data_IF_483185767082
#
_entry.id   IF_483185767082
#
_cell.length_a   1.000
_cell.length_b   1.000
_cell.length_c   1.000
_cell.angle_alpha   90.00
_cell.angle_beta   90.00
_cell.angle_gamma   90.00
#
_symmetry.space_group_name_H-M   'P 1'
#
loop_
_entity.id
_entity.type
_entity.pdbx_description
1 polymer ?
#
# COMPACT_ATOMS: atom_id res chain seq x y z
N UNK A 1 49.15 43.68 -28.17
CA UNK A 1 48.38 44.50 -26.76
C UNK A 1 46.79 43.99 -27.93
N UNK A 2 46.06 43.67 -27.21
CA UNK A 2 45.60 43.01 -26.09
C UNK A 2 44.29 41.40 -26.55
N UNK A 3 44.95 40.80 -25.45
CA UNK A 3 43.83 39.33 -26.12
C UNK A 3 42.68 39.61 -25.07
N UNK A 4 41.52 39.62 -25.71
CA UNK A 4 39.84 39.97 -24.49
C UNK A 4 39.54 38.46 -24.66
N UNK A 5 40.02 37.87 -22.73
CA UNK A 5 39.38 36.54 -23.14
C UNK A 5 37.87 37.00 -21.69
N UNK A 6 36.74 36.94 -22.48
CA UNK A 6 35.49 36.74 -21.97
C UNK A 6 34.92 35.45 -20.34
N UNK A 7 35.14 36.13 -19.82
CA UNK A 7 34.93 35.19 -19.10
C UNK A 7 33.45 34.90 -18.24
N UNK A 8 32.58 34.00 -18.77
CA UNK A 8 30.84 33.88 -18.34
C UNK A 8 31.29 33.15 -17.02
N UNK A 9 30.74 33.97 -15.86
CA UNK A 9 30.20 33.62 -14.70
C UNK A 9 28.96 33.00 -15.04
N UNK A 10 28.56 31.40 -14.65
CA UNK A 10 27.83 30.97 -14.52
C UNK A 10 27.04 30.87 -13.04
N UNK A 11 26.13 31.71 -13.29
CA UNK A 11 25.46 31.48 -11.55
C UNK A 11 24.53 30.58 -11.57
N UNK A 12 25.39 29.59 -10.69
CA UNK A 12 23.80 28.27 -10.63
C UNK A 12 23.50 28.35 -9.40
N UNK A 13 22.22 28.86 -9.28
CA UNK A 13 20.94 29.08 -8.86
C UNK A 13 21.13 28.27 -7.92
N UNK A 14 20.84 27.76 -6.72
CA UNK A 14 20.87 26.77 -5.63
C UNK A 14 19.69 27.03 -5.71
N UNK A 15 18.63 26.46 -5.93
CA UNK A 15 17.05 25.88 -5.55
C UNK A 15 16.97 25.01 -4.47
N UNK A 16 17.20 25.65 -3.10
CA UNK A 16 16.54 24.82 -1.85
C UNK A 16 15.10 24.86 -1.92
N UNK A 17 14.26 23.17 -2.58
CA UNK A 17 13.22 22.76 -2.38
C UNK A 17 12.65 22.81 -0.92
N UNK A 18 12.34 23.78 -0.51
CA UNK A 18 11.91 23.93 0.98
C UNK A 18 10.68 22.44 0.87
N UNK A 19 10.93 21.61 1.77
CA UNK A 19 9.78 20.23 1.64
C UNK A 19 8.62 20.65 3.01
N UNK A 20 8.17 21.37 2.36
CA UNK A 20 7.05 21.90 3.73
C UNK A 20 6.24 20.54 4.00
N UNK A 21 6.39 20.42 5.17
CA UNK A 21 5.71 19.13 5.66
C UNK A 21 4.17 19.22 5.53
N UNK A 22 3.80 18.16 4.64
CA UNK A 22 2.47 18.00 4.19
C UNK A 22 1.90 17.45 5.41
N UNK A 23 0.53 18.11 6.07
CA UNK A 23 -0.42 17.86 6.46
C UNK A 23 -1.66 16.99 6.28
N UNK A 24 -2.35 15.66 6.68
CA UNK A 24 -3.73 15.96 6.68
C UNK A 24 -4.81 15.71 7.84
N UNK A 25 -6.19 15.98 7.26
CA UNK A 25 -7.02 15.70 8.76
C UNK A 25 -7.96 15.44 8.63
N UNK A 26 -8.48 14.45 9.08
CA UNK A 26 -9.60 13.48 8.93
C UNK A 26 -10.46 12.82 10.56
N UNK A 27 -11.36 12.28 10.51
CA UNK A 27 -11.59 11.74 12.03
C UNK A 27 -10.80 10.08 11.35
N UNK A 28 -10.67 9.36 12.88
CA UNK A 28 -10.20 8.73 13.33
C UNK A 28 -11.62 7.38 13.40
N UNK A 29 -11.37 6.37 13.36
CA UNK A 29 -11.98 5.35 13.52
C UNK A 29 -11.40 3.98 14.21
N UNK A 30 -12.15 3.26 15.13
CA UNK A 30 -11.45 2.20 15.67
C UNK A 30 -11.28 0.81 14.99
N UNK A 31 -10.02 0.69 14.48
CA UNK A 31 -9.56 -0.52 13.52
C UNK A 31 -8.80 -1.61 14.94
N UNK A 32 -9.65 -3.07 14.09
CA UNK A 32 -8.78 -4.29 14.64
C UNK A 32 -8.00 -4.96 13.77
N UNK A 33 -6.94 -5.69 14.27
CA UNK A 33 -5.88 -6.21 13.41
C UNK A 33 -6.10 -7.70 13.60
N UNK A 34 -6.34 -8.82 13.19
CA UNK A 34 -5.94 -10.04 13.99
C UNK A 34 -4.33 -10.60 13.80
N UNK A 35 -4.03 -10.35 13.08
CA UNK A 35 -2.14 -10.25 13.32
C UNK A 35 -1.32 -9.46 12.07
N UNK A 36 -0.25 -9.43 12.39
CA UNK A 36 0.43 -8.27 11.21
C UNK A 36 0.91 -8.21 10.36
N UNK A 37 0.58 -9.82 10.04
CA UNK A 37 0.54 -10.80 8.91
C UNK A 37 -0.45 -10.61 7.46
N UNK A 38 -1.98 -9.95 8.61
CA UNK A 38 -3.02 -9.96 7.98
C UNK A 38 -3.13 -8.29 7.04
N UNK A 39 -4.21 -8.39 6.51
CA UNK A 39 -4.54 -7.11 5.50
C UNK A 39 -3.96 -6.63 4.61
N UNK A 40 -3.99 -5.85 3.99
CA UNK A 40 -3.23 -5.37 2.59
C UNK A 40 -1.84 -5.59 2.26
N UNK A 41 -1.41 -4.76 3.47
CA UNK A 41 0.21 -4.87 3.42
C UNK A 41 0.60 -6.17 3.67
N UNK A 42 0.02 -7.03 4.01
CA UNK A 42 0.27 -8.47 4.44
C UNK A 42 2.10 -8.27 5.05
N UNK A 43 2.67 -8.39 6.23
CA UNK A 43 3.93 -8.64 5.96
C UNK A 43 4.28 -9.79 6.87
N UNK A 44 5.45 -10.12 6.54
CA UNK A 44 5.77 -11.05 7.26
C UNK A 44 7.19 -10.81 8.05
N UNK A 45 7.29 -9.42 8.21
CA UNK A 45 8.34 -9.04 9.29
C UNK A 45 7.77 -8.29 10.25
N UNK A 46 7.52 -8.24 11.59
CA UNK A 46 6.75 -7.19 12.55
C UNK A 46 8.52 -6.72 13.07
N UNK A 47 7.85 -5.20 13.10
CA UNK A 47 9.84 -4.01 13.35
C UNK A 47 9.51 -4.36 15.07
N UNK A 48 8.36 -4.81 15.81
CA UNK A 48 8.38 -4.66 17.39
C UNK A 48 7.57 -3.73 17.60
N UNK A 49 6.47 -3.15 16.92
CA UNK A 49 5.59 -1.74 16.73
C UNK A 49 4.19 -2.41 18.05
N UNK A 50 4.00 -3.30 18.13
CA UNK A 50 2.96 -3.73 19.52
C UNK A 50 1.56 -3.43 18.58
N UNK A 51 1.05 -3.01 19.49
CA UNK A 51 -0.26 -1.82 19.33
C UNK A 51 0.22 -0.64 18.79
N UNK A 52 0.86 -0.09 18.20
CA UNK A 52 1.26 1.25 17.34
C UNK A 52 1.28 1.34 16.06
N UNK A 53 0.04 0.75 15.59
CA UNK A 53 -0.58 0.56 14.30
C UNK A 53 -1.59 1.30 14.16
N UNK A 54 -1.91 1.88 12.76
CA UNK A 54 -2.61 1.94 11.93
C UNK A 54 -3.43 1.70 10.45
N UNK A 55 -3.99 1.93 10.27
CA UNK A 55 -4.76 1.52 8.59
C UNK A 55 -5.30 2.86 7.92
N UNK A 56 -4.59 2.98 6.93
CA UNK A 56 -4.80 4.13 6.16
C UNK A 56 -5.96 4.52 5.11
N UNK A 57 -6.20 5.51 5.41
CA UNK A 57 -7.44 6.13 3.90
C UNK A 57 -7.17 6.04 2.94
N UNK A 58 -7.83 5.37 1.62
CA UNK A 58 -7.93 5.08 0.34
C UNK A 58 -7.32 6.32 -0.45
N UNK A 59 -7.34 7.96 0.14
CA UNK A 59 -6.83 8.93 -1.16
C UNK A 59 -5.47 8.96 -0.63
N UNK A 60 -4.69 8.27 0.50
CA UNK A 60 -3.58 8.41 0.47
C UNK A 60 -3.20 7.12 1.04
N UNK A 61 -4.11 5.87 0.19
CA UNK A 61 -3.72 4.40 0.55
C UNK A 61 -1.99 4.45 -0.97
N UNK A 62 -2.34 4.85 -1.75
CA UNK A 62 -1.33 5.09 -2.96
C UNK A 62 -0.49 3.33 -3.48
N UNK A 63 -1.94 2.62 -3.62
CA UNK A 63 -1.86 0.75 -3.53
C UNK A 63 -1.05 0.95 -2.28
N UNK A 64 -0.34 -0.12 -2.90
CA UNK A 64 0.53 -0.52 -1.55
C UNK A 64 1.86 -0.07 -0.92
N UNK A 65 2.30 1.32 -1.67
CA UNK A 65 3.64 1.91 -1.45
C UNK A 65 3.47 2.60 -0.29
N UNK A 66 2.37 2.71 0.68
CA UNK A 66 2.56 3.60 1.87
C UNK A 66 2.53 2.68 2.85
N UNK A 67 2.46 1.09 2.85
CA UNK A 67 2.40 0.25 3.81
C UNK A 67 3.90 0.43 4.17
N UNK A 68 4.40 0.04 5.39
CA UNK A 68 5.71 0.61 6.21
C UNK A 68 5.84 1.64 6.47
N UNK A 69 5.44 2.72 5.99
CA UNK A 69 5.86 4.05 6.52
C UNK A 69 5.33 4.23 7.82
N UNK A 70 5.46 5.17 8.43
CA UNK A 70 5.04 5.85 9.90
C UNK A 70 4.43 7.22 9.84
N UNK A 71 3.29 7.41 10.29
CA UNK A 71 2.23 8.81 10.36
C UNK A 71 2.92 9.00 11.85
N UNK A 72 2.68 10.25 12.31
CA UNK A 72 2.46 10.88 13.48
C UNK A 72 1.07 11.23 13.33
N UNK A 73 0.54 10.91 14.17
CA UNK A 73 -1.07 11.49 14.68
C UNK A 73 -1.33 12.23 15.66
N UNK A 74 -1.80 13.20 16.47
CA UNK A 74 -2.40 14.10 16.92
C UNK A 74 -4.41 14.43 17.00
N UNK A 75 -4.52 14.66 18.21
CA UNK A 75 -5.57 15.44 17.80
C UNK A 75 -6.14 16.48 19.32
N UNK A 76 -6.81 17.05 19.34
CA UNK A 76 -6.60 18.08 20.17
C UNK A 76 -6.65 18.20 21.17
N UNK A 77 -5.61 19.01 21.95
CA UNK A 77 -4.87 18.29 23.69
C UNK A 77 -4.44 17.08 24.13
N UNK A 78 -4.36 16.33 23.11
CA UNK A 78 -3.27 15.14 23.01
C UNK A 78 -1.84 15.37 22.68
N UNK A 79 -1.17 14.36 23.15
CA UNK A 79 -0.07 14.14 22.97
C UNK A 79 0.12 13.58 21.56
N UNK A 80 1.10 13.63 20.58
CA UNK A 80 1.40 13.28 19.41
C UNK A 80 1.72 11.63 19.38
N UNK A 81 1.23 10.72 18.73
CA UNK A 81 2.12 9.26 18.93
C UNK A 81 1.97 8.81 16.96
N UNK A 82 3.47 8.34 17.14
CA UNK A 82 3.70 7.58 16.07
C UNK A 82 3.43 6.29 15.85
N UNK A 83 2.40 6.03 14.54
CA UNK A 83 2.01 4.51 14.17
C UNK A 83 2.02 4.21 12.75
N UNK A 84 2.72 2.63 12.79
CA UNK A 84 3.30 2.25 11.59
C UNK A 84 1.83 1.53 10.47
N UNK A 85 2.19 2.15 9.74
CA UNK A 85 0.72 1.77 8.65
C UNK A 85 1.10 0.05 8.30
N UNK A 86 -0.35 -0.51 8.35
CA UNK A 86 -0.53 -1.82 8.35
C UNK A 86 -1.56 -2.63 7.16
N UNK A 87 -1.99 -1.86 6.69
CA UNK A 87 -4.08 -1.85 6.23
C UNK A 87 -4.48 -0.54 5.73
N UNK A 88 -5.00 -1.10 4.45
CA UNK A 88 -5.97 -0.18 3.96
C UNK A 88 -7.22 0.11 4.66
N UNK A 89 -7.41 0.98 5.37
CA UNK A 89 -9.31 1.70 5.55
C UNK A 89 -10.27 2.06 4.59
N UNK A 90 -11.16 1.33 3.57
CA UNK A 90 -12.08 1.70 2.89
C UNK A 90 -12.76 2.35 3.40
N UNK A 91 -12.87 2.18 4.60
CA UNK A 91 -14.35 3.68 5.12
C UNK A 91 -14.01 4.62 5.93
N UNK A 92 -12.75 4.77 6.19
CA UNK A 92 -12.16 5.75 6.68
C UNK A 92 -11.93 6.95 5.46
N UNK A 93 -13.21 7.96 5.07
CA UNK A 93 -13.17 8.72 4.78
C UNK A 93 -12.47 10.64 5.05
N UNK A 94 -12.49 11.20 4.46
CA UNK A 94 -11.96 12.09 4.79
C UNK A 94 -10.72 12.31 5.21
N UNK A 95 -9.53 12.29 4.05
CA UNK A 95 -7.77 11.40 5.23
C UNK A 95 -7.89 11.27 6.47
N UNK A 96 -8.84 10.38 6.88
CA UNK A 96 -8.87 9.65 8.23
C UNK A 96 -7.94 8.64 8.13
N UNK A 97 -8.15 7.76 9.69
CA UNK A 97 -7.02 7.04 10.15
C UNK A 97 -7.81 5.93 10.84
N UNK A 98 -7.77 4.27 10.05
CA UNK A 98 -8.54 3.37 11.87
C UNK A 98 -6.92 2.69 12.30
N UNK A 99 -7.33 3.21 13.62
CA UNK A 99 -6.41 3.58 14.69
C UNK A 99 -6.57 1.98 15.26
N UNK A 100 -5.17 1.51 15.71
CA UNK A 100 -5.32 0.61 17.00
C UNK A 100 -6.38 0.72 18.14
N UNK A 101 -6.85 0.08 18.97
CA UNK A 101 -7.61 0.16 19.86
C UNK A 101 -7.00 1.15 21.16
N UNK A 102 -5.37 0.81 21.18
CA UNK A 102 -4.75 1.43 22.32
C UNK A 102 -4.32 2.90 21.46
N UNK A 103 -4.27 2.97 20.67
CA UNK A 103 -4.17 4.33 19.95
C UNK A 103 -5.39 5.60 19.71
N UNK A 104 -5.99 4.57 18.98
CA UNK A 104 -7.52 5.11 19.45
C UNK A 104 -7.85 5.57 20.93
N UNK A 105 -8.18 5.00 21.66
CA UNK A 105 -8.02 5.08 23.24
C UNK A 105 -7.46 6.52 23.93
N UNK A 106 -5.98 6.49 23.64
CA UNK A 106 -5.08 7.64 23.38
C UNK A 106 -5.15 8.77 23.45
N UNK A 107 -6.01 9.19 21.99
CA UNK A 107 -6.40 10.43 21.41
C UNK A 107 -7.66 10.78 21.59
N UNK A 108 -8.37 9.52 21.43
CA UNK A 108 -10.29 10.16 21.74
C UNK A 108 -10.24 10.06 22.88
N UNK A 109 -10.35 11.05 23.47
CA UNK A 109 -10.45 11.71 25.17
C UNK A 109 -11.89 11.19 25.11
N UNK A 110 -12.44 10.86 26.20
CA UNK A 110 -14.10 10.11 26.14
C UNK A 110 -15.13 11.70 25.93
N UNK A 111 -14.53 12.88 25.73
CA UNK A 111 -14.80 13.76 24.94
C UNK A 111 -15.58 13.72 23.31
N UNK A 112 -15.60 12.93 23.10
CA UNK A 112 -16.46 12.26 21.63
C UNK A 112 -15.51 13.12 20.02
N UNK A 113 -14.46 13.99 20.40
CA UNK A 113 -13.60 14.05 19.10
C UNK A 113 -12.72 13.51 18.36
N UNK A 114 -13.46 12.82 17.49
CA UNK A 114 -12.57 11.79 16.63
C UNK A 114 -12.03 12.49 15.97
N UNK A 115 -11.76 13.83 15.52
CA UNK A 115 -10.59 14.70 14.53
C UNK A 115 -9.21 14.59 15.00
N UNK A 116 -8.42 14.31 14.31
CA UNK A 116 -7.25 14.01 14.30
C UNK A 116 -6.48 14.54 12.77
N UNK A 117 -5.15 15.26 13.15
CA UNK A 117 -4.76 16.03 12.19
C UNK A 117 -3.20 14.46 12.31
N UNK A 118 -2.71 14.45 10.88
CA UNK A 118 -1.34 13.44 10.98
C UNK A 118 -0.47 13.65 9.98
N UNK A 119 0.64 13.46 10.03
CA UNK A 119 1.60 13.48 8.74
C UNK A 119 2.49 11.95 8.40
N UNK A 120 3.03 11.86 7.60
CA UNK A 120 4.40 10.60 7.40
C UNK A 120 5.43 11.10 7.84
N UNK A 121 5.98 10.29 8.65
CA UNK A 121 7.27 10.99 9.61
C UNK A 121 8.13 9.68 8.93
N UNK A 122 9.59 9.54 9.76
CA UNK A 122 10.64 8.47 9.52
C UNK A 122 9.43 7.89 10.74
N UNK A 123 9.96 6.19 10.67
CA UNK A 123 9.94 5.43 11.53
C UNK A 123 11.09 5.16 12.71
N UNK A 124 11.24 5.22 13.83
CA UNK A 124 11.64 5.06 14.93
C UNK A 124 12.30 3.46 15.31
N UNK A 125 12.51 2.92 13.76
CA UNK A 125 13.06 1.29 13.28
C UNK A 125 14.31 1.39 14.06
N UNK A 126 15.02 0.04 14.51
CA UNK A 126 15.88 -0.05 15.29
C UNK A 126 16.90 -1.43 13.98
N UNK A 127 18.03 -1.52 13.90
CA UNK A 127 18.65 -2.96 12.97
C UNK A 127 17.87 -2.31 11.48
N UNK A 128 18.73 -3.08 11.07
CA UNK A 128 18.66 -3.12 9.02
C UNK A 128 16.87 -3.68 8.53
N UNK A 129 17.26 -3.37 7.20
CA UNK A 129 16.25 -3.19 6.22
C UNK A 129 15.74 -5.29 6.16
N UNK A 130 14.86 -5.77 6.73
CA UNK A 130 14.70 -7.03 6.34
C UNK A 130 13.72 -7.14 4.60
N UNK A 131 14.48 -8.00 3.85
CA UNK A 131 13.71 -8.65 2.84
C UNK A 131 13.12 -9.89 2.81
N UNK A 132 11.75 -9.86 2.92
CA UNK A 132 11.15 -11.10 2.87
C UNK A 132 10.80 -11.86 1.38
N UNK A 133 11.29 -13.33 1.28
CA UNK A 133 10.93 -13.33 -0.14
C UNK A 133 9.74 -14.36 0.62
N UNK A 134 8.37 -13.97 -0.30
CA UNK A 134 7.87 -14.88 -0.44
C UNK A 134 7.44 -16.19 -0.28
N UNK A 135 6.63 -16.92 0.10
CA UNK A 135 6.77 -18.48 0.18
C UNK A 135 6.67 -19.14 -1.29
N UNK A 136 6.37 -18.23 -2.33
CA UNK A 136 6.19 -18.58 -3.99
C UNK A 136 7.59 -18.05 -4.62
N UNK A 137 8.25 -17.66 -4.05
CA UNK A 137 9.62 -17.38 -4.57
C UNK A 137 10.40 -18.23 -5.05
N UNK A 138 10.86 -17.93 -5.96
CA UNK A 138 12.00 -19.29 -6.67
C UNK A 138 12.90 -18.62 -7.83
N UNK A 139 13.93 -19.33 -8.57
CA UNK A 139 14.33 -18.76 -9.44
C UNK A 139 13.57 -17.59 -10.73
N UNK A 140 12.86 -18.31 -10.94
CA UNK A 140 11.94 -17.73 -12.00
C UNK A 140 11.18 -17.14 -11.62
N UNK A 141 10.49 -16.68 -10.61
CA UNK A 141 9.28 -15.57 -10.44
C UNK A 141 9.88 -15.13 -8.72
N UNK A 142 10.13 -14.03 -8.06
CA UNK A 142 10.45 -13.68 -7.15
C UNK A 142 9.65 -12.76 -6.58
N UNK A 143 9.44 -12.60 -5.31
CA UNK A 143 8.65 -11.58 -4.76
C UNK A 143 9.39 -11.20 -3.32
N UNK A 144 9.61 -9.58 -3.10
CA UNK A 144 10.19 -9.55 -2.33
C UNK A 144 9.43 -8.05 -1.54
N UNK A 145 9.03 -8.34 -0.46
CA UNK A 145 8.57 -7.34 0.47
C UNK A 145 9.98 -6.76 1.59
N UNK A 146 9.81 -5.28 1.41
CA UNK A 146 11.12 -5.11 2.58
C UNK A 146 10.18 -4.67 3.37
N UNK A 147 11.03 -4.91 4.74
CA UNK A 147 9.93 -4.18 6.01
C UNK A 147 11.34 -3.63 6.94
N UNK A 148 11.07 -3.34 8.04
CA UNK A 148 12.19 -2.52 9.08
C UNK A 148 12.70 -1.45 8.63
N UNK A 149 11.82 -0.69 7.23
CA UNK A 149 12.36 0.68 7.13
C UNK A 149 12.26 2.05 7.55
N UNK A 150 13.53 2.61 7.47
CA UNK A 150 13.27 3.95 8.38
C UNK A 150 12.05 4.71 7.80
N UNK A 151 12.15 4.85 5.87
CA UNK A 151 11.25 5.91 5.05
C UNK A 151 10.48 4.76 4.21
N UNK A 152 9.79 5.59 3.55
CA UNK A 152 8.66 5.12 2.83
C UNK A 152 9.75 4.09 1.34
N UNK A 153 9.14 3.35 0.35
CA UNK A 153 10.01 2.88 -0.49
C UNK A 153 9.44 2.46 -1.51
N UNK A 154 9.80 4.09 -2.79
CA UNK A 154 9.18 3.94 -3.57
C UNK A 154 9.70 3.22 -4.77
N UNK A 155 10.64 2.09 -5.27
CA UNK A 155 10.67 1.39 -5.93
C UNK A 155 11.97 0.57 -5.57
N UNK A 156 12.14 -0.93 -6.17
CA UNK A 156 13.05 -1.87 -6.10
C UNK A 156 13.62 -2.57 -7.46
N UNK A 157 14.82 -2.81 -7.63
CA UNK A 157 15.15 -3.97 -8.56
C UNK A 157 15.99 -4.92 -8.12
N UNK A 158 15.52 -6.06 -8.41
CA UNK A 158 15.48 -7.41 -8.03
C UNK A 158 17.08 -8.19 -9.64
N UNK A 159 17.86 -8.95 -9.13
CA UNK A 159 18.91 -8.63 -10.39
C UNK A 159 19.12 -7.93 -10.88
N UNK A 160 19.20 -6.46 -10.95
CA UNK A 160 19.48 -5.45 -11.97
C UNK A 160 18.17 -5.17 -12.86
N UNK A 161 17.46 -5.85 -12.51
CA UNK A 161 15.97 -5.29 -13.53
C UNK A 161 14.82 -5.05 -12.21
N UNK A 162 14.38 -3.70 -12.85
CA UNK A 162 12.92 -3.11 -12.24
C UNK A 162 11.95 -4.31 -11.70
N UNK A 163 11.67 -4.34 -10.66
CA UNK A 163 10.18 -5.03 -9.87
C UNK A 163 9.46 -4.01 -10.17
N UNK A 164 7.75 -5.25 -10.21
CA UNK A 164 6.88 -4.37 -10.62
C UNK A 164 6.00 -4.65 -9.27
N UNK A 165 5.39 -3.70 -8.64
CA UNK A 165 4.41 -3.42 -7.46
C UNK A 165 3.37 -5.10 -7.74
N UNK A 166 3.32 -5.43 -6.81
CA UNK A 166 1.85 -6.42 -6.46
C UNK A 166 0.78 -5.62 -6.18
N UNK A 167 -0.47 -5.44 -7.17
CA UNK A 167 -1.75 -4.92 -6.60
C UNK A 167 -2.47 -5.25 -5.09
N UNK A 168 -1.87 -6.59 -5.13
CA UNK A 168 -2.91 -7.29 -3.58
C UNK A 168 -2.08 -7.39 -2.48
N UNK A 169 -0.53 -6.97 -2.77
CA UNK A 169 0.42 -6.84 -1.35
C UNK A 169 1.48 -6.21 -1.65
N UNK A 170 1.93 -6.12 -0.60
CA UNK A 170 3.13 -4.88 -0.45
C UNK A 170 4.57 -6.06 -0.64
N UNK A 171 4.85 -6.56 -2.33
CA UNK A 171 5.47 -7.29 -2.78
C UNK A 171 5.93 -6.54 -4.16
N UNK A 172 7.55 -6.56 -3.88
CA UNK A 172 8.00 -6.50 -4.94
C UNK A 172 8.47 -7.46 -6.28
N UNK A 173 7.62 -7.86 -7.51
CA UNK A 173 8.01 -8.67 -8.10
C UNK A 173 8.91 -9.10 -9.37
N UNK A 174 9.63 -9.63 -9.55
CA UNK A 174 10.28 -10.12 -10.95
C UNK A 174 10.09 -11.59 -11.63
N UNK A 175 9.85 -10.98 -12.52
CA UNK A 175 9.54 -12.14 -13.28
C UNK A 175 10.22 -12.51 -14.35
N UNK A 176 10.59 -14.14 -15.11
CA UNK A 176 10.88 -14.51 -16.06
C UNK A 176 12.58 -14.12 -16.31
N UNK A 177 13.22 -14.53 -15.39
CA UNK A 177 14.82 -14.11 -14.72
C UNK A 177 14.99 -15.64 -14.40
N UNK A 178 16.49 -16.17 -14.71
CA UNK A 178 16.88 -17.34 -13.69
C UNK A 178 17.71 -17.00 -12.57
N UNK A 179 16.99 -16.44 -11.78
CA UNK A 179 17.94 -15.44 -10.59
C UNK A 179 18.57 -16.87 -9.56
N UNK A 180 19.65 -16.55 -9.39
CA UNK A 180 20.00 -17.37 -8.27
C UNK A 180 20.55 -16.69 -6.85
N UNK A 181 19.04 -17.48 -6.23
CA UNK A 181 18.59 -17.21 -5.28
C UNK A 181 19.87 -16.83 -3.52
N UNK A 182 20.94 -17.25 -4.08
CA UNK A 182 22.07 -17.21 -2.93
C UNK A 182 22.92 -16.18 -3.12
N UNK A 183 22.97 -15.57 -4.01
CA UNK A 183 23.18 -14.34 -4.46
C UNK A 183 22.77 -13.79 -5.05
N UNK A 184 21.15 -12.56 -4.71
CA UNK A 184 20.55 -11.51 -5.49
C UNK A 184 21.22 -10.14 -5.17
N UNK A 185 21.55 -9.47 -6.43
CA UNK A 185 21.05 -7.78 -5.81
C UNK A 185 20.08 -7.33 -6.10
N UNK A 186 19.57 -6.77 -4.76
CA UNK A 186 18.68 -5.88 -4.46
C UNK A 186 18.97 -4.11 -4.58
N UNK A 187 18.62 -3.55 -5.47
CA UNK A 187 18.76 -2.27 -5.21
C UNK A 187 16.92 -1.76 -4.82
N UNK A 188 17.21 -1.03 -3.58
CA UNK A 188 15.98 -0.61 -3.21
C UNK A 188 16.04 1.42 -2.86
N UNK A 189 14.72 1.91 -3.48
CA UNK A 189 14.78 3.48 -3.48
C UNK A 189 13.56 3.80 -2.62
N UNK A 190 13.96 4.82 -1.48
CA UNK A 190 13.14 5.55 -0.56
C UNK A 190 12.88 6.71 -1.74
N UNK A 191 11.38 6.71 -0.70
CA UNK A 191 10.67 7.85 -0.98
C UNK A 191 10.82 9.31 -1.65
N UNK A 192 12.19 9.57 -1.20
CA UNK A 192 13.22 10.41 -0.94
C UNK A 192 14.39 10.19 -2.08
N UNK A 193 14.17 9.27 -2.69
CA UNK A 193 15.21 8.86 -3.51
C UNK A 193 16.80 8.67 -3.06
N UNK A 194 16.91 8.35 -2.23
CA UNK A 194 17.98 7.43 -1.91
C UNK A 194 17.84 5.82 -1.95
N UNK A 195 18.88 5.44 -2.37
CA UNK A 195 18.98 4.40 -2.86
C UNK A 195 20.32 3.13 -1.79
N UNK A 196 19.88 2.41 -1.61
CA UNK A 196 20.62 1.31 -1.07
C UNK A 196 20.56 -0.30 -1.93
N UNK A 197 21.91 -0.49 -2.25
CA UNK A 197 22.02 -1.96 -3.03
C UNK A 197 23.08 -3.08 -2.15
N UNK A 198 22.27 -4.23 -2.01
CA UNK A 198 22.41 -5.17 -1.28
C UNK A 198 22.92 -6.83 -1.87
N UNK A 199 23.46 -7.66 -1.99
CA UNK A 199 23.57 -9.04 -2.41
C UNK A 199 23.25 -10.18 -1.29
N UNK A 200 21.94 -10.52 -1.75
CA UNK A 200 21.69 -10.94 -0.29
C UNK A 200 21.18 -12.99 -0.73
N UNK A 201 21.30 -13.81 0.14
CA UNK A 201 20.86 -15.14 0.12
C UNK A 201 19.39 -15.27 1.06
N UNK A 202 18.82 -15.52 -0.40
CA UNK A 202 17.05 -15.16 0.06
C UNK A 202 16.74 -16.25 -0.18
N UNK A 203 15.71 -17.01 0.72
CA UNK A 203 14.92 -17.76 0.67
C UNK A 203 13.68 -18.13 0.82
N UNK A 204 12.53 -18.87 0.13
CA UNK A 204 11.08 -18.19 -0.09
C UNK A 204 10.35 -18.81 1.73
N UNK A 205 9.60 -18.36 1.95
CA UNK A 205 9.28 -17.91 2.98
C UNK A 205 9.86 -17.59 4.40
N UNK A 206 10.78 -16.74 4.01
CA UNK A 206 11.82 -16.17 4.79
C UNK A 206 12.06 -14.67 4.59
N UNK A 207 12.38 -14.09 5.91
CA UNK A 207 13.06 -12.72 6.08
C UNK A 207 14.81 -13.10 6.03
N UNK A 208 15.49 -11.77 5.33
CA UNK A 208 17.11 -11.72 5.02
C UNK A 208 17.19 -10.18 5.98
N UNK A 209 17.94 -10.11 7.03
CA UNK A 209 18.32 -9.21 6.92
C UNK A 209 19.61 -8.58 6.09
N UNK A 210 19.29 -7.08 5.82
CA UNK A 210 20.73 -6.36 5.23
C UNK A 210 21.88 -6.10 5.82
N UNK A 211 22.18 -5.16 5.54
CA UNK A 211 23.31 -4.47 6.09
C UNK A 211 23.18 -3.23 6.49
N UNK A 212 22.52 -2.53 5.78
CA UNK A 212 22.11 -1.17 6.59
C UNK A 212 20.14 -0.74 6.30
N UNK A 213 20.07 0.65 6.88
CA UNK A 213 18.84 0.74 6.29
C UNK A 213 19.26 2.57 6.00
N UNK A 214 18.01 3.29 5.57
CA UNK A 214 17.79 4.37 4.89
C UNK A 214 18.36 5.29 5.74
N UNK A 215 19.05 6.67 5.51
CA UNK A 215 18.87 7.89 6.39
C UNK A 215 17.60 8.44 7.34
N UNK A 216 17.61 8.79 8.42
CA UNK A 216 16.35 9.14 9.10
C UNK A 216 16.76 10.65 8.39
N UNK A 217 15.44 11.31 7.85
CA UNK A 217 15.17 12.58 7.46
C UNK A 217 16.18 13.82 8.71
N UNK A 218 16.93 14.50 8.67
CA UNK A 218 17.24 15.36 9.60
C UNK A 218 16.26 16.40 9.42
N UNK A 219 14.98 16.03 10.12
CA UNK A 219 13.86 17.12 10.65
C UNK A 219 14.51 18.06 11.92
N UNK A 220 14.73 19.64 11.45
CA UNK A 220 14.84 20.52 12.56
C UNK A 220 14.02 20.33 13.80
N UNK A 221 13.85 19.83 14.65
CA UNK A 221 13.33 19.67 15.95
C UNK A 221 13.39 18.92 16.69
N UNK A 222 14.53 18.53 17.36
CA UNK A 222 14.91 17.53 18.49
C UNK A 222 14.05 18.52 19.76
N UNK A 223 12.97 17.43 20.62
CA UNK A 223 12.63 17.38 21.58
C UNK A 223 11.66 16.86 21.92
N UNK A 224 12.11 15.66 22.34
CA UNK A 224 11.01 14.98 23.67
C UNK A 224 10.09 13.45 23.18
N UNK A 225 10.12 13.07 21.81
CA UNK A 225 8.94 11.97 21.39
C UNK A 225 10.04 10.89 21.53
N UNK A 226 11.42 10.80 21.49
CA UNK A 226 12.26 9.34 21.36
C UNK A 226 12.13 8.79 22.72
N UNK A 227 11.62 9.65 23.91
CA UNK A 227 12.08 8.41 25.25
C UNK A 227 10.52 7.54 25.16
N UNK A 228 9.17 7.64 24.28
CA UNK A 228 8.50 6.79 24.40
C UNK A 228 8.34 5.36 23.86
N UNK A 229 9.11 5.40 22.48
CA UNK A 229 9.81 4.48 21.32
C UNK A 229 10.28 4.16 22.72
N UNK A 230 11.68 4.40 22.76
CA UNK A 230 12.93 3.76 23.65
C UNK A 230 12.23 2.54 25.31
N UNK A 231 11.26 3.32 25.63
CA UNK A 231 10.70 3.11 27.05
C UNK A 231 9.90 1.95 26.74
N UNK A 232 9.22 1.62 25.41
CA UNK A 232 8.53 0.09 24.76
C UNK A 232 9.09 -0.94 24.36
N UNK A 233 10.66 -0.58 24.40
CA UNK A 233 11.67 -1.78 24.57
C UNK A 233 11.78 -2.63 25.73
N UNK A 234 11.28 -1.73 26.45
CA UNK A 234 11.84 -1.82 28.47
C UNK A 234 10.45 -1.62 29.09
N UNK A 235 9.10 -2.05 28.59
CA UNK A 235 7.88 -1.76 29.02
C UNK A 235 7.23 -3.54 29.13
N UNK A 236 7.09 -3.77 30.52
CA UNK A 236 6.38 -5.33 30.89
C UNK A 236 5.65 -5.67 29.61
N UNK A 237 6.19 -6.54 28.55
CA UNK A 237 5.71 -7.15 27.46
C UNK A 237 6.04 -8.08 26.63
N UNK A 238 7.13 -8.29 26.69
CA UNK A 238 7.35 -9.78 25.73
C UNK A 238 7.99 -9.96 24.64
N UNK A 239 7.30 -9.06 23.94
CA UNK A 239 7.44 -8.56 22.39
C UNK A 239 9.25 -8.22 21.54
N UNK A 240 9.22 -9.40 20.89
CA UNK A 240 10.74 -8.95 20.15
C UNK A 240 10.14 -8.73 18.92
N UNK A 241 10.34 -7.79 17.84
CA UNK A 241 10.76 -7.53 16.72
C UNK A 241 11.04 -8.90 15.81
N UNK A 242 10.14 -9.54 15.06
CA UNK A 242 10.78 -11.00 14.45
C UNK A 242 9.71 -11.64 13.13
N UNK A 243 9.89 -12.20 12.85
CA UNK A 243 9.46 -12.93 11.35
C UNK A 243 8.29 -13.51 12.22
N UNK A 244 6.91 -12.98 11.09
CA UNK A 244 5.84 -13.31 11.72
C UNK A 244 5.50 -14.04 10.38
N UNK A 245 4.51 -15.51 10.79
CA UNK A 245 4.22 -16.74 10.16
C UNK A 245 2.94 -16.12 9.14
N UNK A 246 3.37 -16.07 8.00
CA UNK A 246 2.21 -15.84 6.67
C UNK A 246 1.33 -16.81 6.63
N UNK A 247 0.45 -16.01 6.29
CA UNK A 247 -1.65 -16.42 6.44
C UNK A 247 -1.56 -17.93 5.52
N UNK A 248 -1.74 -18.63 5.62
CA UNK A 248 -2.24 -19.96 4.50
C UNK A 248 -2.80 -19.63 3.65
N UNK A 249 -2.37 -19.32 2.45
CA UNK A 249 -3.25 -19.21 1.21
C UNK A 249 -4.02 -20.63 1.30
N UNK A 250 -5.32 -20.53 1.60
CA UNK A 250 -6.28 -21.39 1.43
C UNK A 250 -7.57 -20.32 1.07
N UNK A 251 -8.35 -20.74 -0.48
CA UNK A 251 -9.43 -20.09 -0.90
C UNK A 251 -10.42 -20.37 0.25
N UNK A 252 -10.73 -19.07 0.86
CA UNK A 252 -12.12 -19.59 1.17
C UNK A 252 -12.99 -18.36 0.81
N UNK A 253 -14.05 -18.72 -0.26
CA UNK A 253 -14.70 -17.78 -0.83
C UNK A 253 -16.44 -18.02 0.23
N UNK A 254 -16.14 -16.80 1.15
CA UNK A 254 -17.62 -16.71 1.90
C UNK A 254 -18.23 -15.80 1.22
N UNK A 255 -19.78 -17.11 0.67
CA UNK A 255 -20.79 -15.73 -0.02
C UNK A 255 -21.77 -14.98 0.79
N UNK A 256 -21.59 -13.84 0.41
CA UNK A 256 -22.50 -12.20 1.29
C UNK A 256 -23.47 -12.86 0.87
N UNK A 257 -24.61 -13.32 1.60
CA UNK A 257 -25.93 -12.96 0.87
C UNK A 257 -26.69 -11.50 0.67
N UNK A 258 -27.74 -11.32 -0.09
CA UNK A 258 -28.24 -10.36 -0.31
C UNK A 258 -29.06 -10.00 0.96
N UNK A 259 -29.68 -9.08 0.83
CA UNK A 259 -30.83 -8.23 1.61
C UNK A 259 -31.52 -7.37 0.43
N UNK A 260 -32.94 -7.76 0.38
CA UNK A 260 -33.60 -7.09 -0.41
C UNK A 260 -34.73 -5.97 0.25
N UNK A 261 -34.85 -4.67 -0.12
CA UNK A 261 -35.86 -4.55 0.65
C UNK A 261 -36.30 -3.19 -0.47
N UNK A 262 -36.76 -2.82 -1.46
CA UNK A 262 -38.79 -2.72 -1.64
C UNK A 262 -38.55 -1.15 -1.08
N UNK A 263 -39.59 -0.21 -2.00
CA UNK A 263 -40.09 1.32 -1.51
C UNK A 263 -39.94 2.24 -2.75
N UNK A 264 -40.82 2.55 -3.59
CA UNK A 264 -41.01 2.94 -4.41
C UNK A 264 -41.23 4.69 -4.37
N UNK A 265 -40.65 5.52 -5.54
CA UNK A 265 -41.61 6.41 -6.45
C UNK A 265 -42.27 7.39 -5.91
N UNK A 266 -41.73 8.53 -5.82
CA UNK A 266 -42.32 9.91 -7.12
C UNK A 266 -41.69 11.25 -7.86
N UNK A 267 -42.26 11.25 -8.74
CA UNK A 267 -41.60 12.41 -9.57
C UNK A 267 -42.06 13.44 -9.45
N UNK A 268 -41.11 14.99 -9.66
CA UNK A 268 -41.99 15.86 -10.49
C UNK A 268 -40.71 16.43 -11.27
N UNK A 269 -41.05 17.39 -12.37
CA UNK A 269 -41.14 17.59 -13.79
C UNK A 269 -39.97 19.12 -13.39
N UNK A 270 -39.09 18.97 -14.14
CA UNK A 270 -38.42 20.13 -15.17
C UNK A 270 -38.74 21.60 -15.07
N UNK A 271 -37.57 22.69 -16.10
CA UNK A 271 -36.75 22.78 -16.12
C UNK A 271 -35.41 24.02 -16.10
N UNK A 272 -34.42 24.44 -16.55
CA UNK A 272 -33.79 25.71 -17.08
C UNK A 272 -33.34 26.78 -15.74
N UNK A 273 -32.09 27.65 -16.02
CA UNK A 273 -30.95 27.89 -17.35
C UNK A 273 -29.58 27.87 -16.85
N UNK A 274 -28.67 27.59 -17.86
CA UNK A 274 -27.45 27.55 -17.76
C UNK A 274 -26.69 28.89 -17.63
N UNK A 275 -25.27 29.14 -17.03
CA UNK A 275 -24.28 29.90 -17.62
C UNK A 275 -22.73 29.40 -17.15
N UNK A 276 -22.38 28.59 -18.16
CA UNK A 276 -20.69 28.74 -18.44
C UNK A 276 -19.81 28.28 -17.75
N UNK A 277 -19.26 27.55 -17.60
CA UNK A 277 -17.83 27.04 -17.13
C UNK A 277 -17.29 25.66 -17.62
N UNK A 278 -17.83 25.31 -18.88
CA UNK A 278 -18.33 23.77 -19.08
C UNK A 278 -17.10 23.28 -20.58
N UNK A 279 -16.40 24.11 -20.67
CA UNK A 279 -15.24 23.81 -21.97
C UNK A 279 -14.06 22.94 -22.18
N UNK A 280 -14.00 22.73 -20.93
CA UNK A 280 -12.70 21.90 -20.37
C UNK A 280 -12.92 20.29 -20.32
N UNK A 281 -13.87 20.45 -19.44
CA UNK A 281 -13.86 18.88 -18.84
C UNK A 281 -14.56 17.99 -19.93
N UNK A 282 -15.59 18.76 -20.49
CA UNK A 282 -16.22 17.50 -21.58
C UNK A 282 -15.39 16.84 -22.80
N UNK A 283 -14.35 17.54 -22.88
CA UNK A 283 -13.02 16.98 -24.00
C UNK A 283 -12.13 15.72 -23.26
N UNK A 284 -12.41 15.84 -22.12
CA UNK A 284 -11.45 14.28 -21.10
C UNK A 284 -12.90 13.36 -21.03
N UNK A 285 -13.78 13.64 -20.41
CA UNK A 285 -14.72 13.14 -20.74
C UNK A 285 -14.70 11.89 -22.03
N UNK A 286 -15.12 12.52 -22.67
CA UNK A 286 -15.39 11.76 -24.36
C UNK A 286 -13.78 11.47 -24.62
N UNK A 287 -13.03 11.79 -24.54
CA UNK A 287 -11.31 10.54 -25.01
C UNK A 287 -11.36 9.59 -23.89
N UNK A 288 -11.66 9.84 -22.50
CA UNK A 288 -12.01 8.50 -21.33
C UNK A 288 -12.89 7.89 -22.35
N UNK A 289 -14.15 8.02 -22.57
CA UNK A 289 -15.12 7.21 -23.11
C UNK A 289 -14.82 6.50 -24.51
N UNK A 290 -13.74 6.56 -25.22
CA UNK A 290 -13.22 6.03 -26.74
C UNK A 290 -12.52 5.54 -26.14
N UNK A 291 -11.41 5.52 -25.07
CA UNK A 291 -10.53 4.31 -24.47
C UNK A 291 -11.18 2.88 -23.62
N UNK A 292 -12.35 2.77 -23.56
CA UNK A 292 -12.96 1.80 -23.11
C UNK A 292 -13.86 0.83 -23.81
N UNK A 293 -14.05 1.27 -24.75
CA UNK A 293 -15.40 0.34 -25.97
C UNK A 293 -14.21 -0.24 -26.52
N UNK A 294 -13.04 0.42 -26.87
CA UNK A 294 -11.99 0.02 -27.90
C UNK A 294 -11.37 -1.53 -27.56
N UNK A 295 -11.78 -2.14 -26.04
CA UNK A 295 -11.03 -3.15 -25.87
C UNK A 295 -11.92 -4.84 -25.76
N UNK A 296 -13.09 -4.80 -25.96
CA UNK A 296 -14.40 -5.70 -26.22
C UNK A 296 -14.56 -6.17 -27.35
N UNK A 297 -13.88 -6.38 -28.62
CA UNK A 297 -13.94 -6.44 -29.55
C UNK A 297 -12.53 -7.14 -30.12
N UNK A 298 -12.05 -8.48 -29.75
CA UNK A 298 -11.07 -9.55 -30.35
C UNK A 298 -11.31 -10.47 -29.64
N UNK A 299 -12.30 -11.06 -29.44
CA UNK A 299 -12.48 -12.71 -29.01
C UNK A 299 -13.43 -13.20 -30.41
N UNK A 300 -13.44 -14.02 -31.35
CA UNK A 300 -14.60 -14.99 -32.08
C UNK A 300 -14.96 -14.20 -32.96
N UNK A 301 -14.48 -14.18 -34.47
CA UNK A 301 -15.22 -14.91 -35.57
C UNK A 301 -14.32 -15.27 -36.62
N UNK A 302 -14.26 -16.84 -36.22
CA UNK A 302 -14.03 -18.10 -37.02
C UNK A 302 -15.45 -18.75 -37.40
N UNK A 303 -16.10 -18.16 -38.47
CA UNK A 303 -17.06 -19.57 -38.29
C UNK A 303 -16.84 -19.83 -39.49
N UNK A 304 -17.28 -21.47 -39.86
CA UNK A 304 -17.79 -22.32 -41.45
C UNK A 304 -17.64 -23.75 -40.86
N UNK A 305 -18.48 -24.64 -40.91
CA UNK A 305 -20.30 -24.68 -41.06
C UNK A 305 -20.64 -26.02 -41.45
N UNK A 306 -21.96 -26.82 -41.50
CA UNK A 306 -22.52 -27.71 -41.80
C UNK A 306 -23.38 -28.22 -39.98
N UNK A 307 -24.46 -28.51 -40.18
CA UNK A 307 -25.88 -29.12 -41.08
C UNK A 307 -26.48 -29.75 -40.18
N UNK A 308 -27.90 -29.41 -40.49
CA UNK A 308 -29.07 -29.52 -39.97
C UNK A 308 -29.36 -31.16 -39.54
N UNK A 309 -29.84 -31.97 -38.31
CA UNK A 309 -31.05 -32.33 -38.36
C UNK A 309 -31.48 -33.14 -37.06
N UNK A 310 -32.56 -33.06 -36.47
CA UNK A 310 -33.08 -33.48 -35.88
C UNK A 310 -33.45 -34.20 -34.45
N UNK A 311 -33.95 -33.78 -33.30
CA UNK A 311 -34.58 -34.26 -32.07
C UNK A 311 -35.12 -35.69 -32.19
N UNK A 312 -35.59 -36.53 -31.11
CA UNK A 312 -35.68 -36.85 -29.60
C UNK A 312 -34.44 -37.65 -28.95
N UNK A 313 -34.37 -37.36 -27.67
CA UNK A 313 -34.11 -38.77 -26.74
C UNK A 313 -35.73 -38.63 -26.08
N UNK A 314 -36.01 -40.09 -25.71
CA UNK A 314 -37.20 -40.82 -24.91
C UNK A 314 -37.00 -40.90 -23.69
N UNK A 315 -37.72 -40.65 -23.35
CA UNK A 315 -38.26 -40.34 -21.36
C UNK A 315 -38.60 -42.34 -21.67
N UNK A 316 -37.50 -42.78 -21.05
CA UNK A 316 -38.44 -43.87 -20.59
C UNK A 316 -37.91 -44.57 -19.16
N UNK A 317 -38.43 -44.29 -17.89
CA UNK A 317 -37.90 -44.93 -16.41
C UNK A 317 -38.19 -46.24 -16.46
N UNK A 318 -38.41 -46.68 -15.28
CA UNK A 318 -38.94 -47.69 -14.34
C UNK A 318 -38.59 -49.27 -14.59
N UNK A 319 -37.65 -49.78 -13.42
CA UNK A 319 -38.28 -50.98 -12.26
C UNK A 319 -37.20 -52.19 -12.96
N UNK A 320 -36.31 -52.88 -12.06
CA UNK A 320 -35.92 -53.66 -11.08
C UNK A 320 -35.30 -54.98 -11.56
N UNK A 321 -35.26 -55.70 -10.40
CA UNK A 321 -34.62 -57.26 -9.94
C UNK A 321 -33.15 -57.45 -10.43
N UNK A 322 -32.18 -57.67 -9.90
CA UNK A 322 -32.30 -58.75 -8.73
C UNK A 322 -31.17 -58.04 -7.09
#
# INVERSE_FOLDING_TARGET
MFHQVCLWAAALSSMTLASGDTYYSGNSVLYTHEEFSSGNCNFMYDPGVGNYFAALNSDQWDSTLNCGRCAEVASDGASSITVYIVDECTECEDEGLGLSPLVYNQLTHSDSSQSIKWRFVDCPVSGNIEYCANTLSRSAWMALQPANTVTGVASMKIANQNATLMDSSFNFVLKGSNVNMSAVNVELTSISGETLTETLSLVAGNCTEGTSNFAASSSHQESEVNEYFDTLKSGDGGYTAGKVTPPDDSEQTVTRSEATSSGTNLLFVVPVLVIIVGGIALVYIVKRKKRLSGQHVDREKGKSAFGTLKSPVLVKETIAKI
#
